data_IF_444703125441
#
_entry.id   IF_444703125441
#
_cell.length_a   1.000
_cell.length_b   1.000
_cell.length_c   1.000
_cell.angle_alpha   90.00
_cell.angle_beta   90.00
_cell.angle_gamma   90.00
#
_symmetry.space_group_name_H-M   'P 1'
#
loop_
_entity.id
_entity.type
_entity.pdbx_description
1 polymer ?
#
# COMPACT_ATOMS: atom_id res chain seq x y z
N UNK A 1 -32.43 1.14 33.08
CA UNK A 1 -31.91 2.50 32.61
C UNK A 1 -31.35 2.34 30.89
N UNK A 2 -32.22 2.83 30.53
CA UNK A 2 -32.02 2.66 29.05
C UNK A 2 -31.06 3.55 28.34
N UNK A 3 -29.92 2.60 27.39
CA UNK A 3 -28.58 2.91 27.05
C UNK A 3 -29.52 3.72 25.33
N UNK A 4 -29.70 5.41 25.72
CA UNK A 4 -29.85 6.08 24.50
C UNK A 4 -29.43 5.79 23.74
N UNK A 5 -29.95 5.27 21.96
CA UNK A 5 -28.95 5.34 21.22
C UNK A 5 -29.25 6.77 20.17
N UNK A 6 -27.65 7.55 20.49
CA UNK A 6 -27.61 8.39 19.40
C UNK A 6 -27.42 7.89 18.26
N UNK A 7 -28.82 8.99 17.53
CA UNK A 7 -29.45 9.39 16.52
C UNK A 7 -27.71 9.89 15.65
N UNK A 8 -26.79 8.81 14.87
CA UNK A 8 -25.75 9.57 14.04
C UNK A 8 -26.56 11.09 13.24
N UNK A 9 -26.00 12.39 13.38
CA UNK A 9 -26.70 12.74 12.06
C UNK A 9 -26.07 12.62 10.92
N UNK A 10 -27.12 12.28 9.80
CA UNK A 10 -26.32 12.41 8.29
C UNK A 10 -25.69 13.22 7.89
N UNK A 11 -24.44 12.37 7.73
CA UNK A 11 -23.33 13.44 7.32
C UNK A 11 -23.58 13.71 5.68
N UNK A 12 -24.01 14.63 5.72
CA UNK A 12 -24.27 15.16 4.26
C UNK A 12 -23.06 14.98 3.34
N UNK A 13 -22.89 14.39 2.69
CA UNK A 13 -21.65 13.90 1.71
C UNK A 13 -21.59 15.59 0.79
N UNK A 14 -20.26 15.99 1.78
CA UNK A 14 -19.81 17.38 0.82
C UNK A 14 -19.74 16.81 -0.73
N UNK A 15 -20.36 17.70 -1.93
CA UNK A 15 -19.87 18.46 -2.89
C UNK A 15 -18.68 18.17 -2.91
N UNK A 16 -17.51 17.15 -3.17
CA UNK A 16 -16.40 17.68 -3.50
C UNK A 16 -16.84 18.33 -5.04
N UNK A 17 -15.69 19.58 -5.69
CA UNK A 17 -15.95 20.04 -6.69
C UNK A 17 -14.65 19.07 -7.54
N UNK A 18 -15.65 18.71 -8.44
CA UNK A 18 -14.93 17.32 -9.38
C UNK A 18 -14.05 18.17 -10.46
N UNK A 19 -14.46 19.19 -10.73
CA UNK A 19 -13.87 20.73 -11.59
C UNK A 19 -12.38 20.24 -11.23
N UNK A 20 -11.72 19.69 -10.66
CA UNK A 20 -10.14 19.90 -10.24
C UNK A 20 -9.82 18.58 -11.19
N UNK A 21 -9.98 17.63 -11.55
CA UNK A 21 -9.59 16.29 -11.60
C UNK A 21 -9.34 16.53 -13.36
N UNK A 22 -8.79 16.06 -14.02
CA UNK A 22 -8.55 16.17 -15.43
C UNK A 22 -8.96 14.71 -16.00
N UNK A 23 -10.06 14.56 -15.66
CA UNK A 23 -10.91 13.24 -16.16
C UNK A 23 -12.39 13.89 -15.96
N UNK A 24 -12.65 13.59 -17.33
CA UNK A 24 -13.84 13.70 -17.97
C UNK A 24 -15.11 12.34 -17.96
N UNK A 25 -15.95 13.01 -17.39
CA UNK A 25 -17.48 11.85 -17.31
C UNK A 25 -17.52 11.27 -16.43
N UNK A 26 -16.71 11.76 -14.91
CA UNK A 26 -16.77 11.18 -13.86
C UNK A 26 -17.79 10.17 -12.98
N UNK A 27 -17.62 9.41 -12.64
CA UNK A 27 -18.86 8.68 -12.01
C UNK A 27 -19.60 9.01 -11.04
N UNK A 28 -21.03 9.22 -11.24
CA UNK A 28 -21.64 9.30 -10.10
C UNK A 28 -21.78 9.23 -8.70
N UNK A 29 -21.59 7.75 -8.16
CA UNK A 29 -21.01 7.13 -7.17
C UNK A 29 -19.70 6.75 -7.03
N UNK A 30 -18.42 7.87 -7.35
CA UNK A 30 -17.14 7.69 -6.86
C UNK A 30 -16.92 7.60 -5.21
N UNK A 31 -16.04 6.69 -5.29
CA UNK A 31 -15.23 7.18 -3.89
C UNK A 31 -14.37 7.71 -4.12
N UNK A 32 -14.13 8.85 -3.81
CA UNK A 32 -12.90 9.73 -4.06
C UNK A 32 -11.88 9.40 -3.03
N UNK A 33 -10.45 9.24 -2.38
CA UNK A 33 -9.37 9.10 -1.78
C UNK A 33 -8.39 9.74 -2.13
N UNK A 34 -8.08 11.09 -1.44
CA UNK A 34 -7.12 11.88 -0.87
C UNK A 34 -5.59 11.38 -0.62
N UNK A 35 -4.47 11.03 -0.93
CA UNK A 35 -3.59 10.59 -0.19
C UNK A 35 -2.01 11.97 -0.16
N UNK A 36 -1.93 11.89 1.25
CA UNK A 36 -0.81 13.15 1.49
C UNK A 36 0.29 12.15 1.84
N UNK A 37 1.46 12.93 1.89
CA UNK A 37 3.06 12.29 2.82
C UNK A 37 2.57 11.89 4.71
N UNK A 38 1.61 12.51 4.95
CA UNK A 38 1.23 12.05 6.16
C UNK A 38 0.18 10.72 6.28
N UNK A 39 -0.92 10.68 4.77
CA UNK A 39 -1.35 9.22 5.63
C UNK A 39 -1.05 8.40 5.52
N UNK A 40 -1.83 7.50 6.49
CA UNK A 40 -1.47 5.69 6.77
C UNK A 40 -2.21 4.74 5.83
N UNK A 41 -1.64 4.02 4.83
CA UNK A 41 -2.14 3.58 3.92
C UNK A 41 -2.90 2.72 4.78
N UNK A 42 -2.68 1.75 5.66
CA UNK A 42 -3.55 0.60 6.73
C UNK A 42 -4.83 1.04 6.61
N UNK A 43 -4.89 2.72 6.88
CA UNK A 43 -6.44 3.17 7.47
C UNK A 43 -7.27 3.03 6.18
N UNK A 44 -6.32 3.99 5.03
CA UNK A 44 -7.07 4.40 3.92
C UNK A 44 -7.65 3.51 3.05
N UNK A 45 -6.35 2.37 2.82
CA UNK A 45 -6.77 1.30 1.73
C UNK A 45 -8.08 0.56 2.97
N UNK A 46 -7.90 0.48 4.60
CA UNK A 46 -9.29 -0.25 5.21
C UNK A 46 -10.58 0.27 4.94
N UNK A 47 -10.44 1.75 4.84
CA UNK A 47 -11.75 2.39 4.31
C UNK A 47 -11.84 2.32 2.87
N UNK A 48 -11.09 2.28 1.96
CA UNK A 48 -11.74 1.77 0.79
C UNK A 48 -12.25 0.68 0.27
N UNK A 49 -11.25 -0.16 1.13
CA UNK A 49 -12.09 -1.64 0.87
C UNK A 49 -13.03 -2.32 1.57
N UNK A 50 -13.98 -1.68 2.58
CA UNK A 50 -15.39 -1.16 2.76
C UNK A 50 -16.11 -0.77 1.72
N UNK A 51 -16.06 0.11 1.66
CA UNK A 51 -16.53 1.07 0.63
C UNK A 51 -16.67 0.62 -0.65
N UNK A 52 -15.66 0.06 -0.75
CA UNK A 52 -15.93 0.06 -2.82
C UNK A 52 -17.21 -1.13 -3.09
N UNK A 53 -17.78 -1.65 -2.25
CA UNK A 53 -18.91 -2.86 -3.13
C UNK A 53 -19.87 -1.42 -3.17
N UNK A 54 -20.42 -0.56 -2.18
CA UNK A 54 -21.20 0.59 -2.24
C UNK A 54 -20.85 1.37 -3.43
N UNK A 55 -19.60 1.64 -3.86
CA UNK A 55 -19.00 2.98 -4.68
C UNK A 55 -18.02 1.75 -5.68
N UNK A 56 -18.96 1.83 -6.95
CA UNK A 56 -17.69 0.56 -8.18
C UNK A 56 -16.59 0.96 -8.36
N UNK A 57 -16.55 2.57 -8.12
CA UNK A 57 -15.46 3.48 -8.97
C UNK A 57 -15.26 4.12 -7.69
N UNK A 58 -13.80 4.13 -7.55
CA UNK A 58 -12.23 4.57 -7.09
C UNK A 58 -11.69 5.49 -7.39
N UNK A 59 -11.58 7.06 -7.16
CA UNK A 59 -10.54 7.63 -7.69
C UNK A 59 -9.26 8.02 -6.10
N UNK A 60 -7.93 7.36 -6.56
CA UNK A 60 -6.84 7.69 -5.77
C UNK A 60 -5.89 9.16 -6.40
N UNK A 61 -6.30 10.22 -5.29
CA UNK A 61 -5.38 11.27 -5.83
C UNK A 61 -4.46 11.81 -5.03
N UNK A 62 -3.32 12.47 -5.20
CA UNK A 62 -2.48 13.10 -4.12
C UNK A 62 -1.05 13.75 -4.94
N UNK A 63 -0.72 14.97 -4.03
CA UNK A 63 0.41 16.23 -5.16
C UNK A 63 1.65 15.47 -4.08
N UNK A 64 2.64 16.04 -4.99
CA UNK A 64 4.30 16.14 -4.33
C UNK A 64 4.43 14.72 -3.50
N UNK A 65 5.01 14.90 -2.48
CA UNK A 65 5.55 13.82 -1.67
C UNK A 65 4.13 12.50 -1.77
N UNK A 66 3.17 12.66 -1.78
CA UNK A 66 2.32 11.87 -1.49
C UNK A 66 2.05 11.24 -2.70
N UNK A 67 2.23 11.28 -4.02
CA UNK A 67 2.40 10.53 -5.39
C UNK A 67 2.99 9.21 -4.88
N UNK A 68 4.19 8.66 -3.89
CA UNK A 68 4.18 7.17 -4.17
C UNK A 68 3.51 6.76 -3.21
N UNK A 69 2.86 7.23 -2.70
CA UNK A 69 1.75 6.22 -1.81
C UNK A 69 0.13 6.40 -2.22
N UNK A 70 0.29 7.20 -3.04
CA UNK A 70 -0.98 7.12 -4.56
C UNK A 70 -1.17 5.58 -5.00
N UNK A 71 0.05 5.71 -5.87
CA UNK A 71 0.70 4.26 -6.77
C UNK A 71 0.55 3.17 -5.51
N UNK A 72 1.42 3.38 -4.22
CA UNK A 72 1.26 2.24 -3.09
C UNK A 72 -0.45 1.60 -3.00
N UNK A 73 -1.37 2.73 -2.50
CA UNK A 73 -2.51 2.13 -2.52
C UNK A 73 -3.10 1.55 -3.47
N UNK A 74 -3.39 2.33 -4.88
CA UNK A 74 -4.04 1.74 -6.05
C UNK A 74 -3.33 0.04 -6.27
N UNK A 75 -2.37 -0.03 -5.80
CA UNK A 75 -1.66 -1.35 -6.45
C UNK A 75 -2.30 -2.45 -5.37
N UNK A 76 -2.53 -1.72 -4.17
CA UNK A 76 -2.33 -2.94 -3.31
C UNK A 76 -3.88 -3.11 -3.68
N UNK A 77 -4.81 -2.08 -3.94
CA UNK A 77 -6.18 -2.29 -4.01
C UNK A 77 -6.30 -3.43 -5.29
N UNK A 78 -5.11 -2.99 -6.10
CA UNK A 78 -5.66 -3.75 -7.52
C UNK A 78 -5.64 -5.13 -6.97
N UNK A 79 -4.34 -5.76 -6.12
CA UNK A 79 -4.29 -6.97 -5.54
C UNK A 79 -5.38 -7.74 -4.74
N UNK A 80 -6.13 -7.44 -4.27
CA UNK A 80 -7.28 -7.40 -3.22
C UNK A 80 -8.87 -7.29 -4.57
N UNK A 81 -9.16 -6.89 -5.15
CA UNK A 81 -9.99 -6.68 -6.00
C UNK A 81 -9.39 -6.75 -7.86
N UNK A 82 -9.47 -7.88 -8.56
CA UNK A 82 -9.29 -8.25 -9.61
C UNK A 82 -10.06 -7.59 -10.75
N UNK A 83 -10.05 -7.28 -12.17
CA UNK A 83 -10.96 -7.26 -13.04
C UNK A 83 -11.01 -5.68 -13.00
N UNK A 84 -9.90 -4.82 -12.52
CA UNK A 84 -10.29 -3.43 -12.12
C UNK A 84 -9.61 -2.46 -13.73
N UNK A 85 -10.38 -1.99 -14.31
CA UNK A 85 -9.78 -1.09 -15.24
C UNK A 85 -8.95 0.23 -14.40
N UNK A 86 -8.48 0.67 -15.02
CA UNK A 86 -7.22 1.65 -14.15
C UNK A 86 -7.26 2.88 -15.62
N UNK A 87 -7.80 4.20 -15.31
CA UNK A 87 -6.92 5.88 -16.26
C UNK A 87 -6.19 6.36 -15.00
N UNK A 88 -4.65 6.75 -15.26
CA UNK A 88 -4.02 7.46 -14.58
C UNK A 88 -4.04 8.54 -15.29
N UNK A 89 -3.98 9.78 -14.78
CA UNK A 89 -3.92 10.84 -15.33
C UNK A 89 -2.86 12.14 -14.60
N UNK A 90 -1.60 13.09 -14.85
CA UNK A 90 -0.74 13.50 -14.49
C UNK A 90 -1.62 14.93 -14.74
N UNK A 91 -1.05 16.06 -13.44
CA UNK A 91 -1.48 17.70 -13.42
C UNK A 91 -0.34 17.91 -12.80
N UNK A 92 -0.06 19.09 -13.13
CA UNK A 92 0.44 20.39 -11.74
C UNK A 92 -0.67 20.79 -10.99
N UNK A 93 -0.46 21.14 -9.48
CA UNK A 93 -1.38 22.05 -9.20
C UNK A 93 -0.28 23.25 -8.75
N UNK A 94 -0.82 24.46 -8.59
CA UNK A 94 -0.26 25.47 -7.84
C UNK A 94 -0.37 25.93 -6.57
N UNK A 95 0.86 25.71 -5.74
CA UNK A 95 1.01 25.60 -4.48
C UNK A 95 1.47 27.27 -4.13
N UNK A 96 0.49 27.84 -3.58
CA UNK A 96 1.08 29.19 -2.72
C UNK A 96 1.86 29.23 -1.88
N UNK A 97 3.15 29.57 -1.56
CA UNK A 97 3.40 29.15 -0.51
C UNK A 97 3.74 30.78 0.50
N UNK A 98 2.62 31.01 1.35
CA UNK A 98 2.97 32.05 2.31
C UNK A 98 3.80 32.42 2.98
N UNK A 99 4.54 32.18 3.48
CA UNK A 99 5.80 31.83 3.87
C UNK A 99 7.05 32.74 4.02
N UNK A 100 7.30 33.75 3.04
CA UNK A 100 8.19 34.67 3.15
C UNK A 100 7.00 36.02 3.15
N UNK A 101 7.79 36.77 4.48
CA UNK A 101 7.09 38.53 4.45
C UNK A 101 7.79 39.13 3.68
N UNK A 102 8.58 38.93 1.94
CA UNK A 102 9.23 39.99 1.12
C UNK A 102 8.91 39.61 -0.23
N UNK A 103 7.78 40.27 -0.62
CA UNK A 103 8.39 40.96 -2.04
C UNK A 103 8.04 40.28 -3.20
N UNK A 104 7.87 38.46 -3.44
CA UNK A 104 7.71 37.91 -4.33
C UNK A 104 6.68 36.67 -4.41
N UNK A 105 5.26 36.71 -4.44
CA UNK A 105 4.40 35.47 -4.86
C UNK A 105 4.95 34.21 -5.57
N UNK A 106 6.35 33.39 -5.08
CA UNK A 106 6.81 32.45 -6.42
C UNK A 106 5.60 31.11 -5.78
N UNK A 107 4.94 31.33 -7.05
CA UNK A 107 3.86 30.62 -7.78
C UNK A 107 4.62 28.99 -7.81
N UNK A 108 4.47 28.29 -7.02
CA UNK A 108 5.31 26.78 -7.13
C UNK A 108 3.99 25.39 -7.90
N UNK A 109 4.76 24.92 -9.19
CA UNK A 109 3.98 24.34 -9.23
C UNK A 109 4.29 22.78 -8.70
N UNK A 110 3.65 21.70 -8.15
CA UNK A 110 3.67 20.51 -7.57
C UNK A 110 2.67 19.86 -8.48
N UNK A 111 3.83 18.37 -8.63
CA UNK A 111 3.02 17.54 -9.33
C UNK A 111 1.62 16.52 -9.07
N UNK A 112 0.29 16.01 -9.51
CA UNK A 112 -0.31 15.72 -9.00
C UNK A 112 -0.62 14.23 -10.00
N UNK A 113 -1.61 13.95 -9.40
CA UNK A 113 -1.92 12.37 -10.13
C UNK A 113 -3.21 11.56 -9.49
N UNK A 114 -3.43 11.38 -10.38
CA UNK A 114 -5.29 10.54 -10.50
C UNK A 114 -5.15 9.47 -10.96
N UNK A 115 -5.54 9.02 -10.08
CA UNK A 115 -5.05 6.92 -10.36
C UNK A 115 -6.95 6.75 -10.33
N UNK A 116 -8.09 6.40 -11.21
CA UNK A 116 -9.00 6.49 -11.25
C UNK A 116 -8.94 4.56 -11.39
N UNK A 117 -9.82 3.57 -10.65
CA UNK A 117 -9.83 2.49 -11.07
C UNK A 117 -11.80 1.89 -10.77
N UNK A 118 -12.14 1.37 -11.55
CA UNK A 118 -13.61 0.89 -12.08
C UNK A 118 -13.75 -0.42 -12.25
N UNK A 119 -14.63 -0.82 -12.02
CA UNK A 119 -15.32 -2.16 -12.95
C UNK A 119 -15.54 -2.19 -14.64
N UNK A 120 -15.86 -0.94 -14.85
CA UNK A 120 -16.54 -0.53 -16.09
C UNK A 120 -15.34 -0.23 -16.98
N UNK A 121 -15.30 -0.85 -18.09
CA UNK A 121 -14.70 0.14 -19.20
C UNK A 121 -14.77 1.30 -20.20
N UNK A 122 -14.71 1.98 -19.72
CA UNK A 122 -15.97 3.53 -19.78
C UNK A 122 -14.55 4.23 -20.75
N UNK A 123 -13.12 4.05 -19.75
CA UNK A 123 -12.27 4.95 -21.00
C UNK A 123 -11.14 4.19 -21.34
N UNK A 124 -11.56 3.16 -21.90
CA UNK A 124 -10.69 2.36 -23.40
C UNK A 124 -10.33 2.92 -24.15
N UNK A 125 -10.17 4.10 -24.40
CA UNK A 125 -10.04 5.57 -25.77
C UNK A 125 -8.92 6.43 -24.88
N UNK A 126 -9.00 6.47 -23.74
CA UNK A 126 -8.72 7.83 -22.98
C UNK A 126 -6.69 7.33 -22.84
N UNK A 127 -5.92 8.36 -22.83
CA UNK A 127 -4.61 7.88 -22.67
C UNK A 127 -4.52 8.07 -21.46
N UNK A 128 -3.55 7.23 -21.11
CA UNK A 128 -3.04 6.69 -19.52
C UNK A 128 -4.41 5.08 -18.96
N UNK A 129 -5.04 4.64 -20.04
CA UNK A 129 -6.06 3.49 -19.47
C UNK A 129 -5.10 2.44 -19.39
N UNK A 130 -5.10 1.76 -19.24
CA UNK A 130 -4.89 0.25 -18.48
C UNK A 130 -5.72 -0.85 -18.37
N UNK A 131 -5.66 -2.04 -19.52
CA UNK A 131 -6.84 -2.55 -18.96
C UNK A 131 -6.59 -3.76 -17.77
N UNK A 132 -7.49 -4.36 -17.46
CA UNK A 132 -7.16 -5.33 -16.36
C UNK A 132 -6.64 -6.59 -16.30
N UNK A 133 -5.46 -6.59 -15.55
CA UNK A 133 -4.42 -8.06 -15.67
C UNK A 133 -3.34 -7.60 -16.65
N UNK A 134 -3.44 -6.31 -17.14
CA UNK A 134 -2.20 -6.19 -17.33
C UNK A 134 -1.09 -5.13 -16.49
N UNK A 135 -0.35 -6.76 -16.11
CA UNK A 135 0.72 -6.22 -14.83
C UNK A 135 1.93 -5.29 -15.36
N UNK A 136 2.04 -5.37 -16.82
CA UNK A 136 3.21 -4.66 -17.81
C UNK A 136 3.68 -6.20 -17.84
N UNK A 137 4.04 -6.13 -19.18
CA UNK A 137 5.74 -6.77 -19.98
C UNK A 137 7.00 -5.98 -19.52
N UNK A 138 7.54 -5.96 -18.84
CA UNK A 138 9.13 -5.36 -18.48
C UNK A 138 9.35 -5.64 -19.92
N UNK A 139 10.08 -4.77 -20.50
CA UNK A 139 11.24 -5.54 -21.50
C UNK A 139 12.63 -5.74 -21.26
N UNK A 140 12.23 -7.38 -21.09
CA UNK A 140 13.74 -7.78 -21.02
C UNK A 140 15.04 -8.04 -21.71
N UNK A 141 15.84 -6.33 -21.51
CA UNK A 141 16.56 -5.92 -22.64
C UNK A 141 17.46 -7.05 -22.52
N UNK A 142 17.65 -8.22 -22.11
CA UNK A 142 18.22 -9.55 -22.49
C UNK A 142 17.65 -10.17 -23.60
N UNK A 143 16.70 -10.43 -23.85
CA UNK A 143 15.87 -10.62 -25.22
C UNK A 143 15.93 -10.47 -26.56
N UNK A 144 16.58 -9.63 -27.58
CA UNK A 144 16.38 -9.16 -29.07
C UNK A 144 16.25 -10.64 -29.36
N UNK A 145 15.25 -11.23 -29.20
CA UNK A 145 14.54 -12.19 -29.94
C UNK A 145 13.09 -12.37 -30.32
N UNK A 146 13.06 -11.72 -32.00
CA UNK A 146 11.50 -12.02 -32.38
C UNK A 146 10.87 -12.33 -31.31
N UNK A 147 9.39 -11.62 -31.46
CA UNK A 147 8.03 -12.30 -31.04
C UNK A 147 6.94 -11.52 -31.24
N UNK A 148 6.47 -11.76 -33.07
CA UNK A 148 5.30 -11.54 -33.63
C UNK A 148 4.40 -12.26 -32.71
N UNK A 149 2.94 -11.86 -32.64
CA UNK A 149 2.09 -11.57 -31.77
C UNK A 149 1.71 -13.10 -31.24
N UNK A 150 1.62 -13.47 -30.23
CA UNK A 150 0.21 -14.72 -29.85
C UNK A 150 -0.46 -14.25 -28.50
N UNK A 151 -1.84 -14.29 -28.32
CA UNK A 151 -2.77 -14.12 -27.64
C UNK A 151 -2.43 -15.74 -27.33
N UNK A 152 -2.49 -15.92 -26.14
CA UNK A 152 -3.09 -17.17 -25.15
C UNK A 152 -3.17 -16.95 -24.09
N UNK A 153 -4.31 -17.18 -23.25
CA UNK A 153 -4.37 -17.75 -21.62
C UNK A 153 -3.50 -18.55 -20.81
N UNK A 154 -2.37 -18.29 -20.22
CA UNK A 154 -1.55 -19.37 -19.32
C UNK A 154 -2.08 -19.32 -17.96
N UNK A 155 -2.98 -20.10 -17.13
CA UNK A 155 -3.17 -19.90 -15.55
C UNK A 155 -1.74 -20.47 -15.28
N UNK A 156 -1.30 -19.63 -14.46
CA UNK A 156 -0.21 -19.68 -13.73
C UNK A 156 -0.57 -19.98 -12.55
N UNK A 157 -0.66 -21.53 -11.98
CA UNK A 157 -0.54 -21.99 -10.58
C UNK A 157 0.62 -21.46 -9.80
N UNK A 158 0.25 -21.33 -8.89
CA UNK A 158 1.37 -20.29 -7.47
C UNK A 158 1.90 -21.78 -7.16
N UNK A 159 3.15 -22.63 -7.54
CA UNK A 159 3.43 -23.58 -6.67
C UNK A 159 4.74 -23.00 -6.81
N UNK A 160 5.61 -22.49 -6.07
CA UNK A 160 7.07 -22.07 -6.24
C UNK A 160 8.10 -22.60 -5.33
N UNK A 161 7.93 -23.95 -6.15
CA UNK A 161 9.71 -24.32 -5.57
C UNK A 161 10.64 -24.03 -6.41
N UNK A 162 11.30 -22.58 -5.78
CA UNK A 162 12.74 -21.86 -6.25
C UNK A 162 13.74 -23.13 -7.17
N UNK A 163 14.28 -23.52 -8.00
CA UNK A 163 14.90 -23.58 -8.99
C UNK A 163 16.45 -23.91 -7.96
N UNK A 164 17.08 -25.11 -8.14
CA UNK A 164 18.01 -25.21 -7.13
C UNK A 164 19.49 -24.80 -7.58
N UNK A 165 19.42 -23.94 -8.70
CA UNK A 165 20.51 -23.50 -9.04
C UNK A 165 20.96 -21.52 -8.21
N UNK A 166 19.42 -20.97 -8.14
CA UNK A 166 19.45 -19.73 -7.46
C UNK A 166 20.13 -19.97 -5.75
N UNK A 167 20.28 -20.92 -5.09
CA UNK A 167 20.46 -21.23 -3.93
C UNK A 167 21.95 -21.39 -3.96
N UNK A 168 22.28 -22.37 -4.76
CA UNK A 168 23.68 -22.34 -4.87
C UNK A 168 24.84 -21.02 -5.14
N UNK A 169 24.19 -20.52 -6.16
CA UNK A 169 24.82 -18.66 -6.21
C UNK A 169 25.17 -17.75 -4.93
N UNK A 170 23.73 -17.85 -4.09
CA UNK A 170 23.71 -17.60 -2.98
C UNK A 170 24.66 -17.86 -1.69
N UNK A 171 24.87 -19.40 -1.99
CA UNK A 171 25.61 -20.11 -0.80
C UNK A 171 27.12 -20.47 -1.01
N UNK A 172 27.11 -19.94 -2.22
CA UNK A 172 29.09 -19.49 -2.72
C UNK A 172 29.06 -18.09 -2.80
N UNK A 173 28.39 -17.22 -2.49
CA UNK A 173 28.09 -15.46 -1.97
C UNK A 173 28.52 -15.41 -0.99
N UNK A 174 28.05 -16.90 0.22
CA UNK A 174 28.42 -16.72 1.38
C UNK A 174 27.01 -16.19 2.51
N UNK A 175 25.70 -15.76 1.63
CA UNK A 175 24.66 -14.80 2.32
C UNK A 175 23.87 -16.05 2.35
N UNK A 176 23.78 -16.64 3.63
CA UNK A 176 22.64 -17.78 4.06
C UNK A 176 21.18 -17.03 4.09
N UNK A 177 20.29 -17.63 3.32
CA UNK A 177 18.77 -17.17 3.27
C UNK A 177 18.32 -18.08 4.81
N UNK A 178 17.39 -17.18 5.30
CA UNK A 178 16.29 -17.84 6.23
C UNK A 178 16.49 -18.52 6.73
N UNK A 179 17.64 -18.95 7.75
CA UNK A 179 17.95 -19.77 8.97
C UNK A 179 17.57 -18.63 10.21
N UNK A 180 16.42 -19.11 11.16
CA UNK A 180 16.37 -18.54 12.06
C UNK A 180 17.80 -18.87 13.46
N UNK A 181 18.39 -18.04 13.69
CA UNK A 181 18.80 -17.84 14.84
C UNK A 181 18.32 -18.80 15.67
N UNK A 182 19.49 -20.20 15.99
CA UNK A 182 19.30 -20.54 16.78
C UNK A 182 19.60 -19.97 18.72
N UNK A 183 18.80 -20.09 19.28
CA UNK A 183 18.55 -19.76 20.60
C UNK A 183 19.57 -20.46 21.60
N UNK A 184 20.42 -19.38 22.18
CA UNK A 184 21.63 -20.07 23.12
C UNK A 184 20.98 -20.78 24.32
N UNK A 185 21.23 -22.06 24.31
CA UNK A 185 21.13 -22.91 25.23
C UNK A 185 21.95 -22.61 26.35
N UNK A 186 22.08 -21.79 27.65
CA UNK A 186 22.57 -21.79 28.82
C UNK A 186 22.61 -22.91 29.12
N UNK A 187 23.88 -23.72 28.51
CA UNK A 187 24.41 -24.80 29.24
C UNK A 187 24.45 -24.44 31.19
N UNK A 188 23.93 -25.03 32.26
CA UNK A 188 24.40 -25.11 33.64
C UNK A 188 25.45 -25.75 33.69
N UNK A 189 26.30 -25.07 33.73
CA UNK A 189 27.42 -25.05 34.62
C UNK A 189 27.06 -24.48 35.91
N UNK A 190 27.65 -26.17 36.86
CA UNK A 190 27.80 -25.93 38.40
C UNK A 190 28.65 -24.67 39.12
N UNK A 191 28.01 -23.82 39.92
CA UNK A 191 29.08 -23.33 40.87
C UNK A 191 29.14 -24.27 41.88
N UNK A 192 30.25 -24.34 42.36
CA UNK A 192 31.04 -24.91 43.25
C UNK A 192 30.29 -24.93 45.13
N UNK A 193 29.98 -26.00 45.60
CA UNK A 193 29.87 -26.37 47.32
C UNK A 193 30.19 -24.97 48.29
N UNK A 194 29.57 -24.24 49.21
CA UNK A 194 29.88 -23.64 50.00
C UNK A 194 29.23 -23.67 51.25
N UNK A 195 29.22 -24.01 52.12
CA UNK A 195 28.58 -24.87 53.61
C UNK A 195 27.50 -23.88 54.15
N UNK A 196 26.45 -24.63 54.61
CA UNK A 196 26.50 -24.35 55.72
C UNK A 196 26.32 -23.01 56.44
N UNK A 197 24.67 -22.42 56.93
CA UNK A 197 23.45 -22.54 58.35
C UNK A 197 22.37 -21.90 58.07
N UNK A 198 21.47 -23.17 58.22
CA UNK A 198 20.28 -22.75 58.97
C UNK A 198 20.44 -22.26 60.27
N UNK A 199 19.47 -21.15 61.19
CA UNK A 199 19.33 -21.40 62.13
C UNK A 199 17.88 -20.96 62.15
N UNK A 200 17.17 -22.03 62.29
CA UNK A 200 15.68 -21.97 62.95
C UNK A 200 15.20 -21.58 64.36
N UNK A 201 14.65 -20.49 64.25
CA UNK A 201 14.21 -20.10 65.86
C UNK A 201 13.52 -21.39 66.84
N UNK A 202 13.65 -20.49 68.22
CA UNK A 202 12.76 -20.32 69.10
C UNK A 202 13.30 -19.74 70.07
N UNK A 203 12.11 -18.55 70.54
CA UNK A 203 11.84 -18.84 72.21
C UNK A 203 11.53 -17.30 72.39
N UNK A 204 10.32 -17.34 72.69
CA UNK A 204 9.60 -16.23 74.00
C UNK A 204 9.73 -16.50 75.26
N UNK A 205 10.01 -15.71 76.00
CA UNK A 205 9.42 -15.25 77.30
C UNK A 205 10.08 -14.72 78.12
N UNK A 206 9.26 -13.34 78.59
CA UNK A 206 9.62 -12.51 79.90
C UNK A 206 10.36 -11.26 79.29
#
# INVERSE_FOLDING_TARGET
>A
MGRSKLKRPAVDEPSEDTSKVPIENLPKKLLWMHVNSGTKIRNVLGYALLEFPNRPCILWSGAGQGIGKVITCAELFKKKNTGLHQLTKLCYVESRNSSVKETHEKIRRVPEIHILLSRDSMYSKESGYQAPNNSGTFWDVNNEGTSEGITETTKIQSNSKMSNKAAEEFTAMGLRMGQKRPRKEQQTETPSKKNKKKDNGNQSKI
#
